data_IF_513658844974
#
_entry.id   IF_513658844974
#
_cell.length_a   1.000
_cell.length_b   1.000
_cell.length_c   1.000
_cell.angle_alpha   90.00
_cell.angle_beta   90.00
_cell.angle_gamma   90.00
#
_symmetry.space_group_name_H-M   'P 1'
#
loop_
_entity.id
_entity.type
_entity.pdbx_description
1 polymer ?
#
# COMPACT_ATOMS: atom_id res chain seq x y z
N UNK A 1 57.54 -70.22 3.14
CA UNK A 1 57.13 -68.56 2.74
C UNK A 1 55.83 -68.16 2.25
N UNK A 2 55.03 -67.75 3.49
CA UNK A 2 53.75 -67.34 3.12
C UNK A 2 53.68 -65.98 2.42
N UNK A 3 53.34 -66.20 1.33
CA UNK A 3 53.50 -64.39 0.85
C UNK A 3 51.66 -63.82 1.35
N UNK A 4 51.97 -62.64 2.18
CA UNK A 4 50.39 -61.82 2.37
C UNK A 4 50.29 -60.90 1.15
N UNK A 5 49.74 -61.11 0.66
CA UNK A 5 49.06 -59.93 -0.54
C UNK A 5 48.06 -59.07 -0.15
N UNK A 6 48.44 -57.95 0.62
CA UNK A 6 47.77 -56.94 0.84
C UNK A 6 46.85 -56.32 0.04
N UNK A 7 45.77 -56.28 -0.10
CA UNK A 7 44.55 -56.36 -1.32
C UNK A 7 44.47 -54.58 -0.53
N UNK A 8 45.07 -53.65 -1.29
CA UNK A 8 44.83 -52.06 -0.90
C UNK A 8 43.79 -51.53 -1.35
N UNK A 9 42.39 -51.79 -0.82
CA UNK A 9 41.24 -51.25 -1.48
C UNK A 9 40.86 -49.45 -1.46
N UNK A 10 41.43 -49.04 -2.36
CA UNK A 10 41.38 -47.46 -2.64
C UNK A 10 39.99 -47.35 -3.05
N UNK A 11 39.23 -46.82 -1.75
CA UNK A 11 37.65 -46.10 -1.44
C UNK A 11 38.09 -45.05 -2.55
N UNK A 12 37.77 -44.81 -3.31
CA UNK A 12 37.51 -43.22 -4.26
C UNK A 12 36.20 -43.12 -3.58
N UNK A 13 36.54 -41.87 -2.80
CA UNK A 13 35.32 -41.13 -2.48
C UNK A 13 34.90 -39.66 -3.01
N UNK A 14 33.12 -40.22 -4.43
CA UNK A 14 32.93 -39.03 -5.32
C UNK A 14 32.74 -38.20 -4.23
N UNK A 15 33.24 -37.33 -3.83
CA UNK A 15 32.39 -35.94 -3.04
C UNK A 15 31.62 -35.37 -4.52
N UNK A 16 30.28 -35.60 -4.00
CA UNK A 16 29.35 -34.71 -4.86
C UNK A 16 29.14 -33.63 -4.57
N UNK A 17 30.55 -32.86 -4.87
CA UNK A 17 30.06 -31.08 -4.58
C UNK A 17 28.77 -30.52 -4.93
N UNK A 18 28.43 -29.85 -4.41
CA UNK A 18 26.96 -29.19 -4.88
C UNK A 18 26.96 -28.50 -5.18
N UNK A 19 26.66 -27.75 -6.14
CA UNK A 19 26.92 -26.83 -7.36
C UNK A 19 26.18 -25.32 -6.66
N UNK A 20 26.70 -24.53 -6.25
CA UNK A 20 25.89 -23.38 -5.77
C UNK A 20 25.20 -22.57 -6.85
N UNK A 21 24.36 -21.81 -6.44
CA UNK A 21 23.98 -20.70 -7.77
C UNK A 21 22.51 -20.85 -7.54
N UNK A 22 21.76 -19.98 -7.74
CA UNK A 22 20.11 -19.91 -8.42
C UNK A 22 19.54 -20.61 -8.56
N UNK A 23 18.46 -21.18 -7.98
CA UNK A 23 17.58 -22.47 -8.10
C UNK A 23 16.33 -22.12 -8.78
N UNK A 24 16.38 -20.94 -8.92
CA UNK A 24 14.41 -20.39 -8.79
C UNK A 24 14.69 -20.31 -10.43
N UNK A 25 13.71 -20.71 -11.13
CA UNK A 25 13.54 -20.88 -12.26
C UNK A 25 13.09 -19.37 -13.29
N UNK A 26 12.55 -18.82 -12.31
CA UNK A 26 11.87 -17.34 -12.60
C UNK A 26 12.81 -16.43 -12.30
N UNK A 27 14.14 -16.42 -11.99
CA UNK A 27 15.47 -15.28 -11.87
C UNK A 27 15.75 -15.31 -13.18
N UNK A 28 16.22 -13.95 -13.11
CA UNK A 28 17.08 -13.67 -14.52
C UNK A 28 18.25 -14.43 -14.91
N UNK A 29 18.99 -14.54 -13.41
CA UNK A 29 20.56 -15.51 -13.42
C UNK A 29 20.00 -17.07 -13.18
N UNK A 30 19.04 -17.50 -13.30
CA UNK A 30 18.62 -19.06 -12.87
C UNK A 30 19.70 -19.88 -13.34
N UNK A 31 20.24 -20.64 -12.82
CA UNK A 31 21.26 -21.92 -13.35
C UNK A 31 20.98 -23.42 -13.04
N UNK A 32 20.23 -23.80 -14.05
CA UNK A 32 19.97 -25.33 -13.82
C UNK A 32 20.50 -26.09 -13.59
N UNK A 33 22.08 -26.28 -13.40
CA UNK A 33 22.67 -27.03 -12.76
C UNK A 33 23.51 -26.37 -11.22
N UNK A 34 22.83 -25.30 -10.67
CA UNK A 34 22.74 -25.36 -9.25
C UNK A 34 21.86 -26.25 -8.68
N UNK A 35 22.40 -26.74 -7.57
CA UNK A 35 21.85 -27.99 -7.01
C UNK A 35 21.96 -27.44 -5.19
N UNK A 36 22.18 -25.95 -4.77
CA UNK A 36 22.32 -25.48 -3.69
C UNK A 36 22.04 -24.02 -3.80
N UNK A 37 20.67 -23.60 -3.65
CA UNK A 37 20.81 -22.01 -3.82
C UNK A 37 21.30 -21.06 -2.66
N UNK A 38 22.47 -20.42 -3.49
CA UNK A 38 23.35 -19.50 -2.77
C UNK A 38 22.55 -18.20 -2.36
N UNK A 39 21.50 -17.77 -2.63
CA UNK A 39 20.86 -16.23 -2.16
C UNK A 39 21.08 -15.60 -3.35
N UNK A 40 21.99 -15.97 -4.63
CA UNK A 40 22.47 -14.70 -5.60
C UNK A 40 21.12 -14.91 -6.67
N UNK A 41 19.72 -15.26 -6.68
CA UNK A 41 18.98 -14.93 -7.40
C UNK A 41 18.27 -13.66 -7.85
N UNK A 42 18.51 -13.04 -8.84
CA UNK A 42 18.28 -11.80 -9.78
C UNK A 42 16.95 -11.94 -10.02
N UNK A 43 16.10 -10.77 -10.36
CA UNK A 43 14.78 -10.45 -10.34
C UNK A 43 14.70 -9.52 -10.97
N UNK A 44 13.72 -9.23 -11.84
CA UNK A 44 13.46 -8.01 -12.91
C UNK A 44 12.63 -6.97 -11.79
N UNK A 45 12.93 -6.48 -11.34
CA UNK A 45 12.01 -4.88 -10.36
C UNK A 45 10.80 -4.05 -11.23
N UNK A 46 9.42 -4.27 -10.61
CA UNK A 46 8.67 -3.43 -11.40
C UNK A 46 8.12 -2.31 -9.77
N UNK A 47 7.79 -1.34 -10.74
CA UNK A 47 6.58 -0.58 -9.83
C UNK A 47 5.19 -0.81 -10.22
N UNK A 48 4.18 -0.95 -9.11
CA UNK A 48 3.21 -0.54 -9.33
C UNK A 48 2.90 0.93 -8.91
N UNK A 49 1.96 1.48 -9.83
CA UNK A 49 1.72 2.68 -9.48
C UNK A 49 -0.12 2.84 -9.37
N UNK A 50 -0.48 3.10 -8.09
CA UNK A 50 -2.00 3.42 -7.76
C UNK A 50 -1.83 5.26 -7.63
N UNK A 51 -3.35 5.28 -8.27
CA UNK A 51 -3.65 6.79 -8.59
C UNK A 51 -5.38 6.63 -8.26
N UNK A 52 -5.65 7.22 -7.23
CA UNK A 52 -6.69 7.23 -6.15
C UNK A 52 -7.41 8.58 -6.82
N UNK A 53 -8.55 8.25 -7.30
CA UNK A 53 -9.82 9.14 -8.17
C UNK A 53 -11.07 9.15 -7.29
N UNK A 54 -11.56 10.11 -7.32
CA UNK A 54 -13.02 10.62 -6.59
C UNK A 54 -13.84 10.80 -7.75
N UNK A 55 -15.26 9.64 -7.08
CA UNK A 55 -16.51 10.22 -8.10
C UNK A 55 -17.65 10.21 -7.26
N UNK A 56 -18.32 11.16 -7.79
CA UNK A 56 -19.73 11.54 -6.99
C UNK A 56 -20.58 10.58 -8.03
N UNK A 57 -21.28 9.51 -8.08
CA UNK A 57 -22.05 8.57 -8.78
C UNK A 57 -20.98 7.72 -9.72
N UNK A 58 -21.34 7.98 -10.97
CA UNK A 58 -20.52 7.86 -12.15
C UNK A 58 -19.70 8.82 -12.68
N UNK A 59 -19.70 10.20 -12.23
CA UNK A 59 -18.72 11.26 -12.67
C UNK A 59 -17.68 11.88 -11.80
N UNK A 60 -16.36 12.27 -12.41
CA UNK A 60 -15.96 12.97 -11.89
C UNK A 60 -16.15 13.85 -10.57
N UNK A 61 -15.71 14.02 -9.67
CA UNK A 61 -15.69 14.64 -8.44
C UNK A 61 -15.08 15.97 -9.02
N UNK A 62 -16.10 16.93 -8.97
CA UNK A 62 -15.62 18.64 -9.43
C UNK A 62 -15.78 19.57 -8.08
N UNK A 63 -14.78 19.64 -7.54
CA UNK A 63 -14.55 20.54 -6.36
C UNK A 63 -15.44 22.06 -6.40
N UNK A 64 -15.60 22.77 -5.56
CA UNK A 64 -15.95 24.04 -5.15
C UNK A 64 -17.38 23.50 -5.89
N UNK A 65 -17.94 23.47 -6.49
CA UNK A 65 -19.44 23.34 -7.01
C UNK A 65 -20.62 22.70 -6.19
N UNK A 66 -21.59 23.57 -5.71
CA UNK A 66 -22.90 23.29 -5.67
C UNK A 66 -24.09 22.20 -6.39
N UNK A 67 -23.20 21.55 -6.76
CA UNK A 67 -24.01 20.85 -8.14
C UNK A 67 -25.02 19.30 -7.30
N UNK A 68 -24.24 18.71 -6.16
CA UNK A 68 -24.58 17.56 -6.46
C UNK A 68 -26.10 17.48 -5.25
N UNK A 69 -26.47 16.20 -5.04
CA UNK A 69 -27.83 16.23 -4.89
C UNK A 69 -27.67 15.03 -3.65
N UNK A 70 -28.35 15.13 -2.68
CA UNK A 70 -28.06 14.15 -1.73
C UNK A 70 -29.91 13.71 -1.89
N UNK A 71 -29.82 12.35 -1.13
CA UNK A 71 -31.40 11.64 -1.19
C UNK A 71 -32.34 12.72 -0.54
N UNK A 72 -31.88 13.83 0.02
CA UNK A 72 -32.93 14.94 0.50
C UNK A 72 -33.00 15.73 -0.24
N UNK A 73 -32.54 15.69 -1.43
CA UNK A 73 -32.79 16.54 -2.55
C UNK A 73 -32.16 17.92 -2.27
N UNK A 74 -31.20 18.23 -1.20
CA UNK A 74 -30.46 18.85 -1.06
C UNK A 74 -29.01 19.40 -1.70
N UNK A 75 -28.80 20.41 -2.32
CA UNK A 75 -27.92 20.90 -3.08
C UNK A 75 -26.31 20.77 -2.32
N UNK A 76 -25.40 20.27 -2.58
CA UNK A 76 -23.82 20.14 -1.84
C UNK A 76 -22.70 20.23 -3.19
N UNK A 77 -22.02 20.80 -1.97
CA UNK A 77 -20.63 20.78 -2.88
C UNK A 77 -19.14 20.12 -2.03
N UNK A 78 -18.33 19.46 -2.59
CA UNK A 78 -17.08 19.06 -1.54
C UNK A 78 -16.09 20.13 -2.42
N UNK A 79 -15.46 20.63 -0.60
CA UNK A 79 -14.31 21.51 -1.12
C UNK A 79 -13.38 20.93 -0.71
N UNK A 80 -13.38 20.11 0.38
CA UNK A 80 -12.14 19.56 1.01
C UNK A 80 -12.37 17.95 1.21
N UNK A 81 -11.93 17.66 0.71
CA UNK A 81 -11.90 15.73 0.80
C UNK A 81 -9.87 15.39 1.10
N UNK A 82 -9.87 15.01 2.30
CA UNK A 82 -8.57 14.42 3.12
C UNK A 82 -8.95 13.02 3.06
N UNK A 83 -7.85 12.00 3.41
CA UNK A 83 -7.92 10.71 4.32
C UNK A 83 -6.42 10.51 4.01
N UNK A 84 -6.73 9.18 4.89
CA UNK A 84 -5.22 8.53 4.86
C UNK A 84 -5.80 7.32 4.66
N UNK A 85 -4.55 6.50 3.36
CA UNK A 85 -4.46 5.46 3.15
C UNK A 85 -3.57 4.11 3.95
N UNK A 86 -3.83 3.29 4.67
CA UNK A 86 -2.63 2.32 5.03
C UNK A 86 -2.62 1.05 4.61
N UNK A 87 -2.41 0.19 5.40
CA UNK A 87 -1.92 -1.40 4.85
C UNK A 87 -2.02 -1.85 3.81
N UNK A 88 -1.23 -1.21 2.96
CA UNK A 88 -1.36 -1.64 1.21
C UNK A 88 -1.15 -3.47 1.87
N UNK A 89 -1.69 -4.05 1.34
CA UNK A 89 -1.12 -5.45 0.77
C UNK A 89 -1.30 -5.75 -0.23
N UNK A 90 -0.04 -6.67 -0.92
CA UNK A 90 -0.43 -6.95 -2.22
C UNK A 90 -0.56 -8.81 -1.77
N UNK A 91 -1.79 -9.15 -2.72
CA UNK A 91 -2.29 -10.92 -2.41
C UNK A 91 -1.70 -11.66 -3.48
N UNK A 92 -1.36 -12.77 -3.33
CA UNK A 92 -1.45 -13.87 -4.85
C UNK A 92 -2.56 -14.23 -4.10
N UNK A 93 -2.82 -15.77 -5.65
CA UNK A 93 -3.65 -16.76 -5.68
C UNK A 93 -3.53 -18.40 -4.18
N UNK A 94 -2.68 -17.62 -3.76
CA UNK A 94 -2.06 -19.29 -3.46
C UNK A 94 -2.94 -18.48 -1.79
N UNK A 95 -2.89 -17.55 -1.57
CA UNK A 95 -3.50 -16.85 -0.02
C UNK A 95 -2.43 -15.83 0.26
N UNK A 96 -1.29 -15.99 0.20
CA UNK A 96 -0.12 -15.20 0.61
C UNK A 96 0.21 -13.63 0.61
N UNK A 97 0.41 -13.10 1.33
CA UNK A 97 0.67 -11.76 1.20
C UNK A 97 1.60 -10.76 1.31
N UNK A 98 1.97 -9.65 0.53
CA UNK A 98 3.32 -8.57 1.16
C UNK A 98 2.59 -7.34 2.02
N UNK A 99 3.24 -7.21 2.60
CA UNK A 99 2.83 -6.02 3.26
C UNK A 99 3.36 -5.07 2.67
N UNK A 100 2.89 -3.61 1.77
CA UNK A 100 3.96 -2.57 1.90
C UNK A 100 3.36 -1.82 3.13
N UNK A 101 4.75 -1.57 3.83
CA UNK A 101 4.10 -0.57 4.89
C UNK A 101 4.48 1.01 4.72
N UNK A 102 3.19 1.16 4.31
CA UNK A 102 2.93 3.02 4.14
C UNK A 102 1.93 3.43 4.67
N UNK A 103 2.19 4.91 4.97
CA UNK A 103 0.67 5.21 5.25
C UNK A 103 0.84 6.34 4.44
N UNK A 104 -0.17 6.81 3.40
CA UNK A 104 -0.50 7.66 2.34
C UNK A 104 -1.41 8.71 2.69
N UNK A 105 -0.70 10.08 2.25
CA UNK A 105 -2.12 10.72 2.94
C UNK A 105 -2.51 11.15 1.29
N UNK A 106 -3.64 11.78 1.15
CA UNK A 106 -4.42 11.54 -0.25
C UNK A 106 -5.18 12.73 0.27
N UNK A 107 -5.21 14.05 -0.39
CA UNK A 107 -5.62 15.38 -0.79
C UNK A 107 -6.04 15.53 -1.81
N UNK A 108 -7.62 15.89 -2.29
CA UNK A 108 -8.02 15.77 -3.42
C UNK A 108 -7.98 17.07 -3.95
N UNK A 109 -7.43 18.05 -3.66
CA UNK A 109 -6.45 19.55 -3.76
C UNK A 109 -5.39 19.32 -4.38
N UNK A 110 -4.49 18.19 -4.32
CA UNK A 110 -3.23 17.84 -4.58
C UNK A 110 -3.20 16.54 -5.29
N UNK A 111 -2.91 16.51 -6.83
CA UNK A 111 -2.79 15.80 -7.48
C UNK A 111 -1.39 15.05 -6.83
N UNK A 112 -0.48 15.52 -6.48
CA UNK A 112 0.66 14.63 -6.12
C UNK A 112 0.53 13.42 -5.20
N UNK A 113 -0.40 13.76 -4.16
CA UNK A 113 -0.50 12.95 -3.42
C UNK A 113 -1.82 11.63 -3.75
N UNK A 114 -2.05 11.95 -4.88
CA UNK A 114 -2.93 10.94 -5.30
C UNK A 114 -2.48 9.94 -6.27
N UNK A 115 -0.73 9.90 -6.12
CA UNK A 115 -0.69 8.95 -6.56
C UNK A 115 -0.02 8.02 -5.84
N UNK A 116 0.10 6.69 -5.68
CA UNK A 116 1.22 5.96 -4.39
C UNK A 116 2.32 5.37 -5.39
N UNK A 117 3.33 4.99 -5.62
CA UNK A 117 4.11 3.99 -6.34
C UNK A 117 4.98 2.95 -5.04
N UNK A 118 4.88 2.20 -5.35
CA UNK A 118 5.20 0.81 -4.50
C UNK A 118 6.44 0.37 -5.36
N UNK A 119 7.53 0.51 -4.89
CA UNK A 119 8.65 0.16 -5.86
C UNK A 119 8.97 -0.73 -5.17
N UNK A 120 10.20 -1.68 -6.39
CA UNK A 120 10.68 -3.26 -5.92
C UNK A 120 9.97 -4.12 -5.81
N UNK A 121 8.78 -3.82 -6.69
CA UNK A 121 7.85 -5.61 -7.00
C UNK A 121 8.91 -6.52 -7.73
N UNK A 122 9.46 -7.35 -6.81
CA UNK A 122 9.94 -8.87 -7.71
C UNK A 122 9.15 -9.71 -8.20
N UNK A 123 8.12 -9.73 -7.95
CA UNK A 123 7.35 -10.86 -7.95
C UNK A 123 6.02 -10.53 -8.51
N UNK A 124 5.74 -10.90 -9.85
CA UNK A 124 4.07 -10.65 -10.50
C UNK A 124 3.17 -11.41 -10.51
N UNK A 125 3.36 -12.15 -9.40
CA UNK A 125 1.99 -13.09 -9.46
C UNK A 125 1.07 -12.63 -7.96
N UNK A 126 1.38 -11.04 -8.21
CA UNK A 126 -0.10 -10.58 -7.17
C UNK A 126 -1.40 -10.42 -8.36
N UNK A 127 -2.66 -11.27 -7.35
CA UNK A 127 -3.85 -10.89 -8.19
C UNK A 127 -4.45 -9.86 -7.97
N UNK A 128 -4.59 -9.29 -6.43
CA UNK A 128 -5.16 -8.55 -5.63
C UNK A 128 -4.70 -7.96 -5.33
N UNK A 129 -5.24 -6.11 -4.35
CA UNK A 129 -4.73 -5.54 -3.54
C UNK A 129 -5.45 -5.12 -2.30
N UNK A 130 -5.38 -5.03 -1.41
CA UNK A 130 -6.01 -4.20 -0.22
C UNK A 130 -5.30 -2.99 0.40
N UNK A 131 -6.02 -2.33 1.39
CA UNK A 131 -5.75 -1.44 2.06
C UNK A 131 -6.80 -1.15 2.74
N UNK A 132 -6.58 -0.08 4.13
CA UNK A 132 -7.27 0.43 4.99
C UNK A 132 -7.40 2.07 4.44
N UNK A 133 -8.61 2.67 4.86
CA UNK A 133 -8.69 3.38 5.15
C UNK A 133 -9.27 4.13 6.31
N UNK A 134 -8.11 5.27 6.61
CA UNK A 134 -7.56 5.18 7.90
C UNK A 134 -6.45 4.71 8.72
N UNK A 135 -6.33 4.44 10.03
CA UNK A 135 -5.20 3.67 10.76
C UNK A 135 -6.04 3.10 11.41
N UNK A 136 -5.16 2.02 11.75
CA UNK A 136 -5.27 0.79 12.96
C UNK A 136 -4.40 1.66 14.20
N UNK A 137 -4.81 0.93 15.61
CA UNK A 137 -4.29 1.89 16.71
C UNK A 137 -2.64 1.28 16.93
N UNK A 138 -2.68 0.44 16.27
CA UNK A 138 -0.44 0.92 16.18
C UNK A 138 -0.10 1.92 15.00
N UNK A 139 -0.64 2.55 14.48
CA UNK A 139 -0.18 4.01 13.63
C UNK A 139 -1.13 4.99 14.01
N UNK A 140 -2.43 4.66 14.81
CA UNK A 140 -3.09 5.61 15.10
C UNK A 140 -2.58 6.63 16.46
N UNK A 141 -1.35 6.77 16.67
CA UNK A 141 -0.77 7.28 18.07
C UNK A 141 -0.16 8.77 17.25
N UNK A 142 -0.59 9.26 18.77
CA UNK A 142 -0.40 10.90 18.60
C UNK A 142 1.30 11.16 18.55
N UNK A 143 1.65 11.95 17.95
CA UNK A 143 2.88 12.98 17.08
C UNK A 143 3.84 11.54 16.52
N UNK A 144 3.38 10.38 15.85
CA UNK A 144 3.72 9.39 14.83
C UNK A 144 4.11 9.84 13.78
N UNK A 145 3.85 10.77 13.23
CA UNK A 145 4.01 11.12 12.17
C UNK A 145 4.30 13.35 12.14
N UNK A 146 4.82 13.41 12.95
CA UNK A 146 5.40 14.76 13.23
C UNK A 146 6.45 15.61 12.19
N UNK A 147 6.76 14.15 11.17
CA UNK A 147 7.91 14.86 10.19
C UNK A 147 6.74 14.90 8.75
N UNK A 148 5.69 14.62 8.73
CA UNK A 148 4.75 14.02 7.45
C UNK A 148 4.14 15.67 7.04
N UNK A 149 4.04 15.63 6.05
CA UNK A 149 3.19 16.79 5.67
C UNK A 149 1.78 17.28 5.83
N UNK A 150 1.22 16.17 6.35
CA UNK A 150 -0.22 16.22 6.91
C UNK A 150 -0.14 16.67 8.47
N UNK A 151 0.63 16.53 8.78
CA UNK A 151 1.06 16.67 10.48
C UNK A 151 1.47 18.67 10.61
N UNK A 152 0.23 19.15 11.20
CA UNK A 152 -0.72 18.98 12.20
C UNK A 152 -1.65 19.28 11.53
N UNK A 153 -2.17 19.01 10.55
CA UNK A 153 -3.82 19.59 9.87
C UNK A 153 -4.26 18.37 10.19
N UNK A 154 -3.78 17.32 10.54
CA UNK A 154 -4.41 15.95 10.71
C UNK A 154 -4.50 15.68 12.08
N UNK A 155 -4.32 16.46 12.80
CA UNK A 155 -4.15 15.33 14.73
C UNK A 155 -5.20 16.06 15.05
N UNK A 156 -6.24 14.36 15.55
CA UNK A 156 -7.04 14.43 16.04
C UNK A 156 -7.15 14.98 17.59
N UNK A 157 -8.25 15.75 18.09
CA UNK A 157 -8.18 15.91 19.49
C UNK A 157 -7.52 15.62 20.76
N UNK A 158 -6.61 16.29 21.71
CA UNK A 158 -6.63 15.04 22.52
C UNK A 158 -7.43 15.20 23.34
N UNK A 159 -8.41 15.93 23.51
CA UNK A 159 -9.36 15.56 24.80
C UNK A 159 -10.60 14.41 24.01
N UNK A 160 -10.62 14.19 22.94
CA UNK A 160 -10.70 12.94 21.96
C UNK A 160 -10.32 11.39 21.77
N UNK A 161 -9.09 11.52 22.69
CA UNK A 161 -8.63 10.47 22.15
C UNK A 161 -6.76 10.78 21.16
N UNK A 162 -6.91 12.00 20.97
CA UNK A 162 -5.68 12.09 20.29
C UNK A 162 -5.83 11.09 19.09
N UNK A 163 -4.28 10.88 18.47
CA UNK A 163 -4.12 10.77 17.29
C UNK A 163 -4.46 11.09 15.91
N UNK A 164 -4.64 10.48 14.75
CA UNK A 164 -5.07 11.37 13.80
C UNK A 164 -6.21 11.25 13.24
N UNK A 165 -6.83 12.15 12.44
CA UNK A 165 -8.22 12.08 11.83
C UNK A 165 -8.09 10.86 10.49
N UNK A 166 -8.94 10.11 10.29
CA UNK A 166 -8.84 8.84 9.06
C UNK A 166 -9.58 9.65 7.93
N UNK A 167 -10.30 10.68 8.23
CA UNK A 167 -10.68 11.80 7.09
C UNK A 167 -11.44 13.07 7.08
N UNK A 168 -11.16 13.98 6.87
CA UNK A 168 -12.24 14.68 6.51
C UNK A 168 -12.84 15.63 4.97
N UNK A 169 -13.64 15.66 5.14
CA UNK A 169 -15.13 15.71 4.29
C UNK A 169 -15.37 17.24 5.13
N UNK A 170 -15.26 17.99 3.95
CA UNK A 170 -15.96 19.68 3.61
C UNK A 170 -16.33 20.02 2.63
N UNK A 171 -17.38 20.83 3.15
CA UNK A 171 -17.96 21.65 1.94
C UNK A 171 -19.00 22.43 2.31
N UNK A 172 -20.10 22.68 1.42
CA UNK A 172 -21.44 23.55 1.17
C UNK A 172 -22.53 22.91 1.19
N UNK A 173 -23.21 23.31 1.52
CA UNK A 173 -24.73 22.67 1.30
C UNK A 173 -25.74 23.44 0.93
N UNK A 174 -26.87 23.72 0.50
CA UNK A 174 -28.17 24.50 0.26
C UNK A 174 -29.36 23.37 -0.08
N UNK A 175 -30.54 23.95 0.52
CA UNK A 175 -31.85 23.47 0.28
C UNK A 175 -32.74 24.16 -1.05
N UNK A 176 -32.33 25.30 -1.36
CA UNK A 176 -32.58 26.02 -2.14
C UNK A 176 -31.83 27.34 -3.15
N UNK A 177 -31.69 26.65 -4.65
CA UNK A 177 -30.12 27.63 -4.82
C UNK A 177 -30.64 28.75 -4.91
N UNK A 178 -32.42 29.34 -5.04
CA UNK A 178 -32.91 30.46 -5.84
C UNK A 178 -32.53 31.25 -4.45
N UNK A 179 -32.40 30.75 -2.84
CA UNK A 179 -33.23 31.66 -1.91
C UNK A 179 -32.14 31.30 -0.83
N UNK A 180 -31.01 32.14 -0.36
CA UNK A 180 -30.35 32.16 0.98
C UNK A 180 -28.92 31.67 0.74
N UNK A 181 -28.26 31.75 1.23
CA UNK A 181 -26.65 31.68 1.25
C UNK A 181 -26.56 29.62 1.48
N UNK A 182 -25.12 29.49 1.21
CA UNK A 182 -24.90 27.97 1.79
C UNK A 182 -24.50 28.10 2.83
N UNK A 183 -24.89 26.88 3.79
CA UNK A 183 -24.24 26.26 5.00
C UNK A 183 -23.13 25.87 4.69
N UNK A 184 -22.11 25.92 5.67
CA UNK A 184 -21.58 24.72 5.85
C UNK A 184 -21.23 23.39 6.54
N UNK A 185 -20.25 22.53 5.93
CA UNK A 185 -20.39 20.91 6.47
C UNK A 185 -19.19 20.90 7.18
N UNK A 186 -18.69 19.86 7.98
CA UNK A 186 -17.80 19.42 8.25
C UNK A 186 -17.91 17.84 8.90
N UNK A 187 -17.61 16.87 7.76
CA UNK A 187 -17.36 15.34 8.67
C UNK A 187 -15.96 15.00 8.63
N UNK A 188 -15.94 14.88 10.06
CA UNK A 188 -14.30 14.58 10.62
C UNK A 188 -14.77 12.68 10.83
N UNK A 189 -14.19 12.18 10.39
CA UNK A 189 -13.82 10.66 11.08
C UNK A 189 -12.57 10.08 12.28
N UNK A 190 -12.14 9.62 12.56
CA UNK A 190 -10.88 9.67 13.82
C UNK A 190 -11.72 8.21 15.00
N UNK A 191 -10.25 7.69 15.41
CA UNK A 191 -10.50 7.08 16.25
C UNK A 191 -11.58 7.47 17.75
#
# INVERSE_FOLDING_TARGET
>A
NKYILIFLCTSLLFSCTKKEGCTDPVANNFDINASLDDGSCDYNNFNINLHFTQSIESDALIRDSLKYLNHSNIHYSVQTLRYIISEIKLHKEDGTSKLIDSVQFINIADESTKKVTISDVTDLEYSSISFTVGLNDSYNVTNLFLNESFFPSFTWPEMLGGGYHYMQLEGEFQADLANGNPSFYNTHTGP
#
